data_IF_261062432441
#
_entry.id   IF_261062432441
#
_cell.length_a   1.000
_cell.length_b   1.000
_cell.length_c   1.000
_cell.angle_alpha   90.00
_cell.angle_beta   90.00
_cell.angle_gamma   90.00
#
_symmetry.space_group_name_H-M   'P 1'
#
loop_
_entity.id
_entity.type
_entity.pdbx_description
1 polymer ?
#
# COMPACT_ATOMS: atom_id res chain seq x y z
N UNK A 1 13.43 9.27 -0.04
CA UNK A 1 12.08 8.59 -0.07
C UNK A 1 12.38 7.35 -0.54
N UNK A 2 11.93 6.26 0.49
CA UNK A 2 12.60 5.13 0.14
C UNK A 2 11.27 4.08 -0.88
N UNK A 3 10.62 4.44 -0.48
CA UNK A 3 9.43 3.89 -1.96
C UNK A 3 9.08 4.58 -3.10
N UNK A 4 9.44 4.76 -4.47
CA UNK A 4 9.28 4.91 -5.72
C UNK A 4 8.03 4.74 -6.36
N UNK A 5 7.41 3.60 -5.82
CA UNK A 5 6.39 2.79 -6.69
C UNK A 5 5.17 1.87 -6.04
N UNK A 6 3.94 2.66 -6.06
CA UNK A 6 3.12 1.98 -5.26
C UNK A 6 1.90 1.26 -6.17
N UNK A 7 1.95 -0.18 -5.97
CA UNK A 7 1.26 -0.83 -6.88
C UNK A 7 -0.25 -1.87 -6.45
N UNK A 8 -1.43 -1.03 -6.94
CA UNK A 8 -2.48 -1.49 -5.96
C UNK A 8 -3.59 -2.31 -6.83
N UNK A 9 -3.65 -3.31 -5.97
CA UNK A 9 -5.02 -4.03 -6.67
C UNK A 9 -5.97 -3.38 -6.64
N UNK A 10 -7.35 -3.36 -7.54
CA UNK A 10 -8.41 -2.54 -7.49
C UNK A 10 -9.73 -3.10 -6.95
N UNK A 11 -9.96 -4.76 -6.86
CA UNK A 11 -11.33 -4.45 -6.82
C UNK A 11 -10.99 -5.66 -5.08
N UNK A 12 -11.76 -5.03 -4.41
CA UNK A 12 -11.54 -5.80 -2.86
C UNK A 12 -10.24 -4.65 -2.17
N UNK A 13 -9.58 -4.33 -2.72
CA UNK A 13 -8.28 -3.33 -2.44
C UNK A 13 -7.95 -1.63 -2.76
N UNK A 14 -8.51 -1.23 -3.22
CA UNK A 14 -8.57 -0.03 -3.75
C UNK A 14 -9.88 0.27 -3.56
N UNK A 15 -11.06 -0.14 -4.23
CA UNK A 15 -12.47 -0.18 -4.01
C UNK A 15 -12.58 -0.66 -2.66
N UNK A 16 -14.15 0.08 -2.18
CA UNK A 16 -14.91 -0.60 -1.15
C UNK A 16 -15.98 -1.07 -1.63
N UNK A 17 -16.60 -1.55 -1.32
CA UNK A 17 -17.89 -2.88 -1.76
C UNK A 17 -18.86 -2.04 -2.13
N UNK A 18 -19.17 -0.53 -2.26
CA UNK A 18 -19.62 0.16 -3.35
C UNK A 18 -19.00 0.31 -4.40
N UNK A 19 -17.98 -0.15 -4.59
CA UNK A 19 -17.37 0.08 -5.84
C UNK A 19 -16.36 1.66 -5.92
N UNK A 20 -16.54 2.53 -4.99
CA UNK A 20 -15.53 3.84 -4.83
C UNK A 20 -14.04 3.46 -3.99
N UNK A 21 -13.70 4.48 -4.38
CA UNK A 21 -12.37 5.29 -3.80
C UNK A 21 -13.06 6.03 -2.59
N UNK A 22 -12.62 5.67 -1.52
CA UNK A 22 -13.06 6.25 -0.17
C UNK A 22 -12.06 7.87 -0.44
N UNK A 23 -12.66 9.03 -0.05
CA UNK A 23 -11.94 10.20 0.34
C UNK A 23 -10.67 10.22 0.58
N UNK A 24 -10.37 9.05 2.17
CA UNK A 24 -9.29 9.36 2.64
C UNK A 24 -8.41 8.70 2.13
N UNK A 25 -8.31 7.68 0.97
CA UNK A 25 -7.77 6.80 0.21
C UNK A 25 -7.27 7.50 -1.03
N UNK A 26 -8.26 8.55 -1.76
CA UNK A 26 -7.88 9.29 -2.35
C UNK A 26 -7.00 10.27 -1.62
N UNK A 27 -6.96 11.07 -1.02
CA UNK A 27 -6.42 12.02 -0.21
C UNK A 27 -4.87 11.49 -0.13
N UNK A 28 -4.89 10.36 0.61
CA UNK A 28 -3.51 9.78 1.00
C UNK A 28 -2.67 9.47 -0.55
N UNK A 29 -3.76 8.90 -1.92
CA UNK A 29 -2.85 8.58 -3.04
C UNK A 29 -2.54 9.86 -3.51
N UNK A 30 -3.04 10.84 -3.62
CA UNK A 30 -2.97 12.05 -4.33
C UNK A 30 -1.64 12.38 -3.55
N UNK A 31 -1.28 12.37 -2.40
CA UNK A 31 -0.76 13.45 -1.59
C UNK A 31 0.79 12.72 -1.49
N UNK A 32 1.12 11.07 -1.68
CA UNK A 32 2.03 10.86 -2.22
C UNK A 32 2.78 10.33 -3.40
N UNK A 33 1.93 10.89 -4.57
CA UNK A 33 2.29 10.90 -6.04
C UNK A 33 2.81 12.86 -5.91
N UNK A 34 2.30 13.10 -5.53
CA UNK A 34 2.88 14.81 -5.18
C UNK A 34 4.10 14.54 -4.22
N UNK A 35 4.45 13.73 -4.18
CA UNK A 35 5.97 13.57 -3.24
C UNK A 35 6.59 12.35 -4.11
N UNK A 36 5.93 11.98 -5.01
CA UNK A 36 7.11 11.61 -6.14
C UNK A 36 6.74 10.03 -6.99
N UNK A 37 5.99 9.16 -5.62
CA UNK A 37 5.48 7.97 -5.91
C UNK A 37 4.73 7.78 -6.94
N UNK A 38 4.81 7.07 -7.73
CA UNK A 38 4.26 6.42 -9.28
C UNK A 38 3.34 5.37 -8.44
N UNK A 39 2.24 5.55 -9.27
CA UNK A 39 0.83 4.82 -8.63
C UNK A 39 1.00 3.38 -10.09
N UNK A 40 0.77 2.22 -9.87
CA UNK A 40 0.10 1.66 -10.89
C UNK A 40 -0.83 0.56 -10.38
N UNK A 41 -1.82 0.89 -11.19
CA UNK A 41 -3.02 -0.26 -11.19
C UNK A 41 -3.06 -1.18 -11.85
N UNK A 42 -3.00 -2.29 -10.65
CA UNK A 42 -2.99 -3.98 -11.18
C UNK A 42 -4.17 -4.62 -11.18
N UNK A 43 -4.84 -4.92 -12.10
CA UNK A 43 -6.42 -5.34 -12.01
C UNK A 43 -6.38 -6.65 -12.97
N UNK A 44 -7.39 -7.49 -12.93
CA UNK A 44 -7.59 -8.32 -14.37
C UNK A 44 -8.96 -7.88 -14.90
N UNK A 45 -9.14 -6.47 -14.82
CA UNK A 45 -10.09 -5.83 -15.46
C UNK A 45 -9.54 -5.54 -16.86
N UNK A 46 -10.12 -5.25 -17.67
CA UNK A 46 -10.05 -4.52 -19.02
C UNK A 46 -9.32 -3.40 -18.48
N UNK A 47 -8.35 -2.82 -20.04
CA UNK A 47 -7.90 -1.62 -19.68
C UNK A 47 -8.97 -0.22 -19.73
N UNK A 48 -10.01 -0.47 -20.53
CA UNK A 48 -10.87 0.36 -20.72
C UNK A 48 -11.59 0.83 -19.45
N UNK A 49 -12.12 -0.36 -18.63
CA UNK A 49 -12.32 -0.31 -17.42
C UNK A 49 -11.65 0.12 -16.15
N UNK A 50 -10.51 0.14 -16.54
CA UNK A 50 -9.73 1.12 -15.50
C UNK A 50 -9.50 2.47 -15.78
N UNK A 51 -9.41 2.75 -17.14
CA UNK A 51 -9.29 4.18 -17.49
C UNK A 51 -10.14 5.20 -16.31
N UNK A 52 -11.29 4.85 -15.50
CA UNK A 52 -12.03 6.09 -15.08
C UNK A 52 -11.22 6.13 -13.52
N UNK A 53 -10.90 5.14 -13.03
CA UNK A 53 -10.07 5.03 -11.86
C UNK A 53 -8.92 5.52 -11.70
N UNK A 54 -8.12 5.34 -13.27
CA UNK A 54 -6.48 5.95 -13.06
C UNK A 54 -6.88 7.78 -13.57
N UNK A 55 -7.90 7.96 -14.21
CA UNK A 55 -8.42 9.34 -14.27
C UNK A 55 -8.81 10.10 -12.51
N UNK A 56 -9.22 9.68 -11.65
CA UNK A 56 -9.74 9.69 -10.68
C UNK A 56 -8.79 10.09 -9.51
N UNK A 57 -7.52 9.27 -9.88
CA UNK A 57 -6.10 9.15 -9.41
C UNK A 57 -5.10 10.01 -10.02
N UNK A 58 -5.41 11.08 -11.07
CA UNK A 58 -4.57 11.44 -11.72
C UNK A 58 -3.60 11.03 -12.25
N UNK A 59 -3.46 9.83 -12.22
CA UNK A 59 -2.05 9.07 -12.68
C UNK A 59 -1.62 9.63 -13.95
N UNK A 60 -1.99 9.96 -14.91
CA UNK A 60 -1.04 10.39 -16.15
C UNK A 60 -0.56 11.80 -15.52
N UNK A 61 -0.75 12.87 -14.41
CA UNK A 61 -0.34 14.11 -14.31
C UNK A 61 1.18 13.44 -13.37
N UNK A 62 0.82 12.51 -12.84
CA UNK A 62 2.26 11.97 -12.13
C UNK A 62 2.44 10.67 -12.64
N UNK A 63 2.66 10.38 -13.74
CA UNK A 63 3.72 9.34 -14.42
C UNK A 63 3.27 7.96 -14.29
N UNK A 64 1.93 7.54 -13.70
CA UNK A 64 1.47 6.22 -13.11
C UNK A 64 1.04 5.36 -14.13
N UNK A 65 0.71 4.42 -13.61
CA UNK A 65 0.38 3.16 -14.81
C UNK A 65 -0.38 2.74 -14.89
N UNK A 66 -1.58 1.68 -15.40
CA UNK A 66 -2.34 0.59 -15.57
C UNK A 66 -1.50 -0.66 -15.95
N UNK A 67 -1.42 -1.74 -14.99
CA UNK A 67 -1.61 -3.26 -15.59
C UNK A 67 -2.78 -3.55 -15.41
N UNK A 68 -3.54 -4.27 -17.19
CA UNK A 68 -4.80 -4.90 -17.04
C UNK A 68 -4.54 -6.33 -17.32
N UNK A 69 -6.07 -6.80 -17.77
CA UNK A 69 -5.81 -7.94 -17.89
C UNK A 69 -5.08 -9.08 -17.20
N UNK A 70 -5.20 -9.28 -15.99
CA UNK A 70 -3.93 -9.89 -15.01
C UNK A 70 -2.41 -9.72 -15.02
N UNK A 71 -2.25 -8.57 -15.99
CA UNK A 71 -0.50 -7.92 -16.48
C UNK A 71 -0.89 -8.36 -18.17
N UNK A 72 -1.35 -9.22 -18.78
CA UNK A 72 -1.27 -9.11 -20.71
C UNK A 72 -0.99 -7.57 -20.85
N UNK A 73 -1.11 -6.39 -20.49
CA UNK A 73 -1.16 -4.68 -21.01
C UNK A 73 -0.71 -4.66 -20.02
N UNK A 74 0.66 -3.38 -20.01
CA UNK A 74 0.80 -2.20 -19.20
C UNK A 74 1.02 -0.84 -20.28
N UNK A 75 -0.03 -0.36 -19.93
CA UNK A 75 -0.02 0.98 -20.66
C UNK A 75 0.72 2.23 -19.54
N UNK A 76 1.10 3.54 -20.22
CA UNK A 76 1.14 4.85 -19.76
C UNK A 76 -0.13 5.56 -19.12
N UNK A 77 -0.59 5.89 -18.13
CA UNK A 77 -1.80 6.61 -17.89
C UNK A 77 -1.68 7.88 -18.53
N UNK A 78 -1.07 8.36 -18.81
CA UNK A 78 -0.69 10.14 -19.84
C UNK A 78 -1.61 10.09 -20.90
N UNK A 79 -1.19 8.96 -22.00
CA UNK A 79 -0.62 9.04 -23.23
C UNK A 79 -1.69 7.56 -23.72
N UNK A 80 -1.91 6.25 -22.69
CA UNK A 80 -2.50 5.17 -23.19
C UNK A 80 -1.16 4.26 -23.94
N UNK A 81 -0.11 5.12 -24.26
CA UNK A 81 1.07 4.01 -24.77
C UNK A 81 1.54 3.12 -24.06
N UNK A 82 1.47 1.71 -24.89
CA UNK A 82 1.41 0.57 -24.64
C UNK A 82 3.25 0.22 -24.52
N UNK A 83 3.05 0.04 -22.84
CA UNK A 83 4.89 -0.03 -22.43
C UNK A 83 5.19 -1.92 -22.77
N UNK A 84 4.36 -2.86 -22.34
CA UNK A 84 4.13 -4.17 -22.41
C UNK A 84 2.71 -4.75 -23.03
N UNK A 85 2.69 -5.94 -23.57
CA UNK A 85 1.62 -6.38 -24.21
C UNK A 85 1.93 -8.02 -24.15
N UNK A 86 0.89 -8.60 -24.19
CA UNK A 86 0.96 -10.25 -24.57
C UNK A 86 -0.69 -10.26 -25.06
N UNK A 87 -0.44 -11.03 -26.21
CA UNK A 87 -1.37 -11.53 -26.43
C UNK A 87 -1.95 -13.12 -27.37
N UNK A 88 -3.34 -13.54 -27.07
CA UNK A 88 -3.42 -14.70 -27.65
C UNK A 88 -3.39 -14.52 -29.06
N UNK A 89 -2.32 -15.96 -29.33
CA UNK A 89 -2.38 -16.21 -30.99
C UNK A 89 -3.89 -16.27 -31.64
N UNK A 90 -3.78 -15.71 -32.43
CA UNK A 90 -5.44 -15.79 -33.09
C UNK A 90 -5.92 -17.06 -33.64
N UNK A 91 -5.16 -18.19 -33.80
CA UNK A 91 -4.98 -19.51 -34.38
C UNK A 91 -5.49 -20.45 -33.24
N UNK A 92 -5.42 -19.70 -32.17
CA UNK A 92 -6.24 -20.79 -30.72
C UNK A 92 -7.61 -20.57 -30.87
N UNK A 93 -7.69 -19.04 -31.17
CA UNK A 93 -9.79 -18.86 -31.00
C UNK A 93 -10.62 -19.89 -31.07
N UNK A 94 -10.50 -20.42 -32.76
CA UNK A 94 -11.41 -21.85 -33.21
C UNK A 94 -11.37 -23.12 -32.11
N UNK A 95 -10.21 -23.21 -31.14
CA UNK A 95 -10.03 -24.23 -30.53
C UNK A 95 -10.81 -23.83 -28.93
N UNK A 96 -10.85 -22.56 -28.45
CA UNK A 96 -11.40 -22.32 -27.51
C UNK A 96 -12.98 -22.30 -27.70
N UNK A 97 -13.68 -21.73 -29.04
CA UNK A 97 -14.93 -21.83 -29.09
C UNK A 97 -15.66 -22.77 -29.33
N UNK A 98 -14.98 -24.05 -30.05
CA UNK A 98 -15.06 -25.22 -29.75
C UNK A 98 -15.66 -25.89 -28.56
N UNK A 99 -14.43 -25.69 -27.63
CA UNK A 99 -14.21 -25.98 -26.33
C UNK A 99 -15.45 -25.31 -25.44
N UNK A 100 -15.70 -24.15 -26.01
CA UNK A 100 -16.82 -23.55 -25.17
C UNK A 100 -18.19 -23.88 -25.84
N UNK A 101 -18.42 -24.16 -26.88
CA UNK A 101 -19.61 -24.65 -27.90
C UNK A 101 -20.10 -26.43 -26.72
N UNK A 102 -18.72 -27.17 -27.26
CA UNK A 102 -19.25 -28.36 -27.15
C UNK A 102 -19.76 -28.70 -25.44
N UNK A 103 -19.14 -27.69 -24.35
CA UNK A 103 -19.55 -27.97 -23.32
C UNK A 103 -20.92 -26.91 -22.68
N UNK A 104 -21.25 -26.25 -23.69
CA UNK A 104 -22.45 -25.11 -23.45
C UNK A 104 -22.21 -24.30 -22.81
N UNK A 105 -20.82 -23.59 -23.04
CA UNK A 105 -20.13 -22.40 -22.10
C UNK A 105 -20.54 -21.40 -23.03
N UNK A 106 -20.80 -20.12 -23.01
CA UNK A 106 -20.34 -18.68 -23.37
C UNK A 106 -19.36 -18.24 -23.40
N UNK A 107 -18.41 -18.02 -24.58
CA UNK A 107 -17.78 -17.76 -24.51
C UNK A 107 -17.12 -15.66 -25.04
N UNK A 108 -16.61 -15.25 -24.43
CA UNK A 108 -16.38 -13.79 -24.98
C UNK A 108 -15.03 -13.40 -24.54
N UNK A 109 -14.26 -12.04 -25.49
CA UNK A 109 -13.48 -11.07 -25.23
C UNK A 109 -13.54 -9.71 -25.38
N UNK A 110 -12.58 -8.91 -25.36
CA UNK A 110 -12.30 -7.35 -25.01
C UNK A 110 -11.99 -7.37 -26.25
N UNK A 111 -12.42 -5.78 -26.42
CA UNK A 111 -12.04 -4.97 -27.60
C UNK A 111 -11.99 -3.47 -27.22
N UNK A 112 -11.56 -2.98 -27.00
CA UNK A 112 -11.62 -1.49 -26.59
C UNK A 112 -12.74 -1.16 -25.27
N UNK A 113 -13.90 -0.34 -26.03
CA UNK A 113 -14.66 0.21 -25.18
C UNK A 113 -16.33 -1.28 -25.37
N UNK A 114 -15.75 -2.38 -26.22
CA UNK A 114 -16.35 -3.20 -26.49
C UNK A 114 -16.07 -4.74 -25.42
N UNK A 115 -17.59 -5.58 -25.51
CA UNK A 115 -17.09 -7.28 -24.93
C UNK A 115 -17.95 -7.49 -26.17
N UNK A 116 -17.05 -8.75 -26.35
CA UNK A 116 -17.53 -9.42 -28.00
C UNK A 116 -17.79 -10.76 -27.54
N UNK A 117 -19.18 -11.20 -28.06
CA UNK A 117 -19.82 -12.74 -27.22
C UNK A 117 -20.42 -13.05 -27.71
N UNK A 118 -20.72 -14.98 -28.33
CA UNK A 118 -22.08 -14.97 -28.56
C UNK A 118 -22.99 -15.37 -28.17
N UNK A 119 -23.40 -15.15 -26.65
CA UNK A 119 -24.29 -15.06 -25.66
C UNK A 119 -24.47 -13.93 -24.85
N UNK A 120 -25.15 -12.51 -25.96
CA UNK A 120 -25.43 -11.40 -25.29
C UNK A 120 -26.04 -11.35 -24.05
N UNK A 121 -27.00 -12.28 -24.12
CA UNK A 121 -28.41 -12.55 -22.60
C UNK A 121 -27.82 -13.13 -21.62
N UNK A 122 -26.46 -13.82 -21.40
CA UNK A 122 -25.98 -14.39 -20.30
C UNK A 122 -25.96 -13.35 -19.29
N UNK A 123 -26.32 -13.35 -18.20
CA UNK A 123 -26.53 -12.43 -16.93
C UNK A 123 -24.76 -12.26 -16.09
N UNK A 124 -23.76 -12.78 -16.48
CA UNK A 124 -22.57 -13.14 -15.73
C UNK A 124 -21.84 -11.96 -17.12
N UNK A 125 -21.77 -12.35 -17.95
CA UNK A 125 -21.80 -11.44 -19.57
C UNK A 125 -22.14 -9.64 -19.44
N UNK A 126 -23.23 -9.71 -18.63
CA UNK A 126 -23.95 -8.30 -18.34
C UNK A 126 -23.31 -7.42 -17.41
N UNK A 127 -23.00 -8.18 -16.49
CA UNK A 127 -22.79 -7.73 -15.59
C UNK A 127 -21.41 -7.77 -15.43
N UNK A 128 -20.77 -8.19 -16.03
CA UNK A 128 -18.87 -8.06 -16.41
C UNK A 128 -19.07 -6.86 -17.59
N UNK A 129 -19.80 -6.68 -18.40
CA UNK A 129 -19.47 -5.17 -19.37
C UNK A 129 -20.02 -4.35 -18.51
N UNK A 130 -21.21 -4.11 -17.98
CA UNK A 130 -21.67 -2.65 -16.76
C UNK A 130 -20.71 -2.26 -15.46
N UNK A 131 -19.79 -3.40 -14.90
CA UNK A 131 -19.17 -3.43 -14.10
C UNK A 131 -17.64 -2.74 -15.03
N UNK A 132 -17.23 -2.84 -16.42
CA UNK A 132 -16.01 -2.13 -16.96
C UNK A 132 -16.91 -1.39 -17.67
N UNK A 133 -18.29 -0.94 -17.98
CA UNK A 133 -18.71 0.26 -18.58
C UNK A 133 -18.25 0.15 -20.57
N UNK A 134 -18.80 -1.15 -20.54
CA UNK A 134 -18.66 -1.76 -22.33
C UNK A 134 -19.92 -1.96 -22.90
N UNK A 135 -19.78 -1.82 -24.03
CA UNK A 135 -20.91 -2.09 -24.78
C UNK A 135 -20.82 -3.61 -24.99
N UNK A 136 -21.88 -4.50 -24.95
CA UNK A 136 -21.62 -5.79 -25.91
C UNK A 136 -21.84 -5.88 -27.28
N UNK A 137 -21.18 -6.52 -27.67
CA UNK A 137 -21.31 -7.03 -29.46
C UNK A 137 -21.56 -8.20 -29.40
N UNK A 138 -22.42 -8.82 -30.07
CA UNK A 138 -23.48 -10.31 -30.88
C UNK A 138 -22.18 -10.92 -31.89
N UNK A 139 -21.80 -12.00 -31.82
CA UNK A 139 -20.81 -12.64 -32.88
C UNK A 139 -20.94 -14.06 -32.77
N UNK A 140 -21.88 -14.57 -33.29
CA UNK A 140 -22.50 -15.75 -33.43
C UNK A 140 -21.17 -16.94 -33.85
N UNK A 141 -20.19 -16.31 -34.71
CA UNK A 141 -19.60 -17.13 -35.13
C UNK A 141 -18.06 -16.09 -34.31
N UNK A 142 -17.82 -16.48 -33.42
CA UNK A 142 -16.91 -16.00 -32.57
C UNK A 142 -15.44 -15.70 -32.50
N UNK A 143 -14.76 -16.94 -33.17
CA UNK A 143 -13.28 -17.17 -33.92
C UNK A 143 -13.38 -16.44 -34.94
N UNK A 144 -14.46 -16.30 -35.96
CA UNK A 144 -14.43 -15.67 -37.21
C UNK A 144 -14.41 -14.08 -37.43
N UNK A 145 -15.35 -13.61 -36.47
CA UNK A 145 -15.57 -12.38 -36.20
C UNK A 145 -14.17 -11.14 -35.67
N UNK A 146 -13.27 -12.32 -34.48
CA UNK A 146 -12.36 -11.55 -34.30
C UNK A 146 -10.82 -11.68 -34.85
N UNK A 147 -10.83 -10.36 -35.96
CA UNK A 147 -9.87 -10.05 -36.89
C UNK A 147 -8.53 -9.82 -35.93
N UNK A 148 -8.33 -9.50 -34.81
CA UNK A 148 -7.39 -8.96 -33.94
C UNK A 148 -7.02 -10.29 -32.72
N UNK A 149 -5.88 -10.12 -32.07
CA UNK A 149 -4.92 -11.13 -31.05
C UNK A 149 -5.34 -10.54 -29.60
N UNK A 150 -6.09 -10.73 -29.02
CA UNK A 150 -7.07 -10.49 -27.92
C UNK A 150 -5.92 -10.88 -26.51
N UNK A 151 -6.18 -9.77 -25.81
CA UNK A 151 -5.45 -10.41 -24.08
C UNK A 151 -5.86 -11.53 -23.98
N UNK A 152 -7.29 -11.55 -23.57
CA UNK A 152 -8.05 -12.55 -22.54
C UNK A 152 -9.30 -12.90 -23.43
N UNK A 153 -9.27 -14.40 -23.41
CA UNK A 153 -10.44 -14.97 -23.18
C UNK A 153 -11.44 -15.14 -22.05
N UNK A 154 -12.27 -15.00 -22.08
CA UNK A 154 -13.45 -15.65 -21.21
C UNK A 154 -14.37 -16.80 -21.01
N UNK A 155 -14.43 -18.26 -20.45
CA UNK A 155 -15.42 -19.02 -20.68
C UNK A 155 -16.38 -18.37 -19.84
N UNK A 156 -17.74 -18.97 -19.61
CA UNK A 156 -18.28 -18.15 -18.44
C UNK A 156 -19.65 -19.67 -19.19
N UNK A 157 -19.83 -20.41 -17.15
CA UNK A 157 -21.03 -21.18 -17.01
C UNK A 157 -21.16 -21.35 -15.09
N UNK A 158 -22.73 -21.42 -15.43
CA UNK A 158 -23.29 -21.81 -13.83
C UNK A 158 -22.63 -23.69 -13.64
N UNK A 159 -22.31 -23.91 -14.34
CA UNK A 159 -22.12 -25.42 -14.20
C UNK A 159 -20.68 -25.67 -13.84
N UNK A 160 -19.95 -25.15 -12.81
CA UNK A 160 -18.87 -24.71 -11.89
C UNK A 160 -17.61 -25.79 -11.75
N UNK A 161 -18.56 -27.44 -11.54
CA UNK A 161 -17.41 -28.47 -12.19
C UNK A 161 -17.22 -29.17 -13.33
N UNK A 162 -18.00 -28.38 -14.51
CA UNK A 162 -17.38 -28.19 -15.76
C UNK A 162 -16.06 -27.20 -16.09
N UNK A 163 -16.49 -26.52 -15.46
CA UNK A 163 -15.66 -25.59 -15.41
C UNK A 163 -14.03 -26.07 -14.71
N UNK A 164 -13.68 -26.47 -13.31
CA UNK A 164 -13.18 -27.31 -13.02
C UNK A 164 -12.25 -28.40 -13.45
N UNK A 165 -13.32 -29.21 -14.56
CA UNK A 165 -12.51 -30.25 -15.35
C UNK A 165 -12.28 -29.46 -16.79
N UNK A 166 -12.71 -28.83 -17.28
CA UNK A 166 -11.79 -27.92 -18.42
C UNK A 166 -10.97 -27.54 -17.70
N UNK A 167 -10.69 -26.85 -16.53
CA UNK A 167 -9.73 -26.02 -16.23
C UNK A 167 -8.01 -27.05 -16.45
N UNK A 168 -8.76 -28.20 -15.53
CA UNK A 168 -7.41 -29.34 -15.38
C UNK A 168 -7.26 -29.71 -16.70
N UNK A 169 -8.23 -30.04 -17.07
CA UNK A 169 -7.70 -30.26 -18.75
C UNK A 169 -6.81 -29.74 -19.89
N UNK A 170 -7.27 -28.04 -19.66
CA UNK A 170 -6.15 -27.11 -19.81
C UNK A 170 -4.90 -26.97 -19.87
N UNK A 171 -4.51 -27.19 -18.26
CA UNK A 171 -3.35 -27.02 -17.57
C UNK A 171 -2.15 -27.61 -18.23
N UNK A 172 -2.58 -28.89 -18.84
CA UNK A 172 -1.63 -30.47 -19.52
C UNK A 172 -1.69 -29.78 -20.54
N UNK A 173 -2.96 -29.74 -21.60
CA UNK A 173 -3.12 -29.62 -22.61
C UNK A 173 -2.60 -28.09 -23.52
N UNK A 174 -2.48 -27.02 -22.77
CA UNK A 174 -1.78 -25.56 -23.05
C UNK A 174 -0.95 -25.52 -22.55
N UNK A 175 -0.10 -26.08 -21.64
CA UNK A 175 1.31 -25.35 -21.28
C UNK A 175 2.07 -25.20 -22.20
N UNK A 176 3.08 -23.90 -21.79
CA UNK A 176 3.82 -23.08 -22.70
C UNK A 176 2.68 -22.91 -23.42
N UNK A 177 1.77 -22.48 -23.75
CA UNK A 177 0.93 -21.69 -25.07
C UNK A 177 -0.11 -20.76 -24.34
N UNK A 178 -1.03 -21.25 -23.72
CA UNK A 178 -2.07 -20.34 -23.10
C UNK A 178 -2.28 -21.43 -21.64
N UNK A 179 -2.03 -20.05 -20.34
CA UNK A 179 -2.22 -20.59 -18.99
C UNK A 179 -3.87 -20.55 -18.98
N UNK A 180 -5.07 -21.14 -18.53
CA UNK A 180 -6.12 -21.19 -18.10
C UNK A 180 -6.74 -21.31 -16.45
N UNK A 181 -6.96 -20.45 -16.07
CA UNK A 181 -7.51 -20.38 -14.48
C UNK A 181 -9.11 -19.84 -14.22
N UNK A 182 -9.57 -20.13 -12.69
CA UNK A 182 -10.92 -19.25 -12.76
C UNK A 182 -10.36 -18.23 -11.76
N UNK A 183 -10.95 -17.46 -12.46
CA UNK A 183 -11.11 -16.20 -11.45
C UNK A 183 -12.48 -16.27 -10.73
N UNK A 184 -13.38 -16.25 -10.82
CA UNK A 184 -14.84 -16.70 -10.45
C UNK A 184 -15.34 -18.17 -10.57
N UNK A 185 -16.30 -18.77 -9.70
CA UNK A 185 -16.51 -20.01 -9.51
C UNK A 185 -17.67 -20.40 -11.23
N UNK A 186 -18.09 -19.12 -11.75
CA UNK A 186 -18.90 -18.97 -13.08
C UNK A 186 -17.54 -18.55 -14.39
N UNK A 187 -16.20 -18.40 -14.41
CA UNK A 187 -15.30 -17.64 -14.93
C UNK A 187 -14.28 -18.60 -15.31
N UNK A 188 -13.82 -18.97 -16.54
CA UNK A 188 -12.83 -19.63 -16.54
C UNK A 188 -11.58 -18.04 -17.42
N UNK A 189 -10.64 -17.84 -16.96
CA UNK A 189 -9.59 -17.19 -18.49
C UNK A 189 -8.84 -18.19 -18.90
N UNK A 190 -8.87 -17.63 -20.17
CA UNK A 190 -7.65 -18.06 -20.49
C UNK A 190 -6.84 -17.03 -21.13
N UNK A 191 -5.22 -16.89 -20.49
CA UNK A 191 -4.63 -15.94 -21.29
C UNK A 191 -3.48 -16.56 -22.01
N UNK A 192 -2.54 -15.43 -22.67
CA UNK A 192 -1.06 -15.85 -22.58
C UNK A 192 0.04 -16.42 -21.50
N UNK A 193 0.54 -18.00 -22.02
CA UNK A 193 1.49 -18.15 -20.90
C UNK A 193 2.33 -17.69 -20.24
N UNK A 194 2.51 -17.54 -19.16
CA UNK A 194 3.35 -17.03 -17.74
C UNK A 194 3.20 -15.65 -17.84
N UNK A 195 2.00 -15.07 -18.15
CA UNK A 195 1.10 -13.92 -17.41
C UNK A 195 0.55 -14.34 -16.36
N UNK A 196 1.32 -12.81 -15.50
CA UNK A 196 0.56 -12.61 -14.29
C UNK A 196 1.00 -11.18 -13.90
N UNK A 197 0.45 -10.69 -12.77
CA UNK A 197 0.72 -9.53 -12.24
C UNK A 197 2.16 -8.98 -11.87
N UNK A 198 3.15 -10.31 -11.27
CA UNK A 198 4.12 -9.76 -11.11
C UNK A 198 5.71 -9.95 -11.95
N UNK A 199 5.13 -10.91 -13.09
CA UNK A 199 5.99 -11.23 -14.43
C UNK A 199 5.86 -10.04 -15.30
N UNK A 200 5.05 -9.42 -15.14
CA UNK A 200 4.88 -8.06 -16.06
C UNK A 200 5.24 -6.95 -15.12
N UNK A 201 4.99 -7.14 -13.47
CA UNK A 201 5.41 -6.10 -12.78
C UNK A 201 6.64 -5.94 -13.20
N UNK A 202 7.62 -6.69 -13.09
CA UNK A 202 8.59 -7.20 -12.99
C UNK A 202 9.15 -6.62 -14.34
N UNK A 203 8.87 -6.47 -15.66
CA UNK A 203 9.71 -6.10 -17.00
C UNK A 203 8.98 -4.38 -16.67
N UNK A 204 7.75 -3.55 -15.80
CA UNK A 204 8.21 -2.37 -15.78
C UNK A 204 8.98 -2.14 -14.79
N UNK A 205 9.43 -2.79 -13.59
CA UNK A 205 10.39 -2.71 -12.57
C UNK A 205 12.16 -2.28 -13.25
N UNK A 206 11.82 -3.24 -14.64
CA UNK A 206 13.51 -2.80 -15.06
C UNK A 206 13.82 -1.93 -16.22
N UNK A 207 12.64 -1.81 -16.96
CA UNK A 207 12.02 -0.61 -18.01
C UNK A 207 12.35 0.95 -16.88
N UNK A 208 11.74 0.85 -16.03
CA UNK A 208 11.83 1.64 -14.84
C UNK A 208 13.34 2.26 -14.12
N UNK A 209 14.05 1.16 -14.15
CA UNK A 209 14.88 1.48 -12.85
C UNK A 209 14.96 1.76 -11.92
N UNK A 210 13.68 0.82 -11.28
CA UNK A 210 13.43 0.41 -9.85
C UNK A 210 13.71 -0.79 -9.14
N UNK A 211 13.76 -0.99 -8.52
CA UNK A 211 14.56 -2.04 -7.62
C UNK A 211 13.43 -2.44 -6.78
N UNK A 212 13.38 -3.60 -6.83
CA UNK A 212 11.81 -4.25 -5.58
C UNK A 212 11.90 -4.03 -4.60
N UNK A 213 13.01 -3.39 -3.56
CA UNK A 213 13.04 -2.41 -2.68
C UNK A 213 12.69 -1.47 -2.41
N UNK A 214 12.17 -0.80 -3.63
CA UNK A 214 11.59 0.59 -3.92
C UNK A 214 9.97 0.35 -4.09
N UNK A 215 9.48 -0.64 -3.97
CA UNK A 215 8.58 -1.11 -4.30
C UNK A 215 7.58 -1.67 -3.27
N UNK A 216 6.44 -0.80 -2.55
CA UNK A 216 4.96 -1.64 -1.77
C UNK A 216 3.36 -1.92 -2.96
N UNK A 217 3.46 -3.41 -2.86
CA UNK A 217 2.33 -3.66 -3.40
C UNK A 217 1.37 -3.85 -2.18
N UNK A 218 0.11 -3.39 -2.71
CA UNK A 218 -1.12 -4.16 -1.88
C UNK A 218 -1.95 -4.92 -2.84
N UNK A 219 -2.67 -5.55 -2.28
CA UNK A 219 -4.22 -6.58 -2.42
C UNK A 219 -4.70 -7.47 -1.68
N UNK A 220 -5.48 -8.52 -2.22
CA UNK A 220 -6.60 -8.86 -1.40
C UNK A 220 -6.84 -10.52 -1.90
N UNK A 221 -6.77 -11.03 -2.68
CA UNK A 221 -6.64 -11.78 -3.67
C UNK A 221 -5.93 -12.66 -3.70
N UNK A 222 -6.02 -14.39 -4.28
CA UNK A 222 -4.83 -15.27 -4.44
C UNK A 222 -4.09 -15.17 -5.55
N UNK A 223 -3.95 -14.33 -6.38
CA UNK A 223 -4.10 -13.33 -7.73
C UNK A 223 -2.76 -12.71 -7.71
N UNK A 224 -2.84 -11.67 -6.05
CA UNK A 224 -1.85 -10.90 -6.18
C UNK A 224 -0.44 -11.19 -5.37
N UNK A 225 -0.66 -12.80 -4.47
CA UNK A 225 0.23 -13.40 -3.73
C UNK A 225 1.96 -12.75 -4.55
N UNK A 226 1.66 -13.19 -5.88
CA UNK A 226 3.07 -13.09 -6.53
C UNK A 226 3.22 -11.79 -6.71
N UNK A 227 2.53 -10.64 -6.82
CA UNK A 227 3.28 -9.21 -6.95
C UNK A 227 3.04 -8.90 -5.63
N UNK A 228 2.64 -8.89 -4.12
CA UNK A 228 3.33 -9.05 -2.85
C UNK A 228 4.77 -9.60 -2.85
N UNK A 229 4.54 -10.56 -2.99
CA UNK A 229 6.06 -11.28 -2.59
C UNK A 229 7.51 -10.66 -3.64
N UNK A 230 6.76 -10.27 -4.71
CA UNK A 230 8.10 -9.57 -5.48
C UNK A 230 8.42 -8.35 -5.20
N UNK A 231 7.51 -7.67 -4.58
CA UNK A 231 7.46 -6.31 -4.35
C UNK A 231 8.54 -6.39 -2.62
N UNK A 232 9.36 -5.34 -2.28
CA UNK A 232 10.01 -4.93 -1.27
C UNK A 232 9.06 -4.88 -0.03
N UNK A 233 7.73 -4.27 -0.30
CA UNK A 233 6.95 -4.46 1.03
C UNK A 233 5.40 -5.06 0.37
N UNK A 234 5.34 -5.80 0.58
CA UNK A 234 3.94 -6.50 0.03
C UNK A 234 2.75 -6.57 1.25
N UNK A 235 1.71 -5.90 1.00
CA UNK A 235 0.85 -5.50 1.87
C UNK A 235 -0.52 -6.33 2.03
N UNK A 236 -0.93 -7.44 2.80
CA UNK A 236 -2.59 -7.45 2.39
C UNK A 236 -3.51 -6.58 3.44
N UNK A 237 -4.58 -6.72 2.50
CA UNK A 237 -5.84 -6.08 3.39
C UNK A 237 -6.25 -7.37 4.32
N UNK A 238 -6.79 -6.65 5.29
CA UNK A 238 -7.47 -7.23 6.54
C UNK A 238 -8.61 -8.49 6.33
N UNK A 239 -9.13 -7.83 5.60
CA UNK A 239 -10.23 -9.08 4.94
C UNK A 239 -9.73 -10.30 3.97
N UNK A 240 -8.50 -10.51 3.66
CA UNK A 240 -8.05 -11.59 2.84
C UNK A 240 -7.74 -12.25 3.80
N UNK A 241 -8.01 -13.46 2.65
CA UNK A 241 -7.47 -14.90 3.27
C UNK A 241 -6.32 -15.36 3.76
N UNK A 242 -6.44 -16.36 5.07
CA UNK A 242 -4.79 -16.41 5.97
C UNK A 242 -3.84 -16.83 4.58
N UNK A 243 -3.86 -17.67 3.81
CA UNK A 243 -3.14 -18.01 2.65
C UNK A 243 -2.47 -16.76 1.89
N UNK A 244 -2.92 -15.42 1.96
CA UNK A 244 -2.72 -14.24 0.95
C UNK A 244 -1.82 -13.87 2.29
N UNK A 245 -2.68 -13.36 3.77
CA UNK A 245 -1.93 -12.55 5.02
C UNK A 245 -0.49 -13.34 4.96
N UNK A 246 -0.07 -14.92 5.01
CA UNK A 246 1.08 -15.28 5.45
C UNK A 246 2.09 -14.73 4.33
N UNK A 247 1.85 -14.58 3.16
CA UNK A 247 2.21 -14.34 1.98
C UNK A 247 2.92 -12.95 2.44
N UNK A 248 2.23 -11.83 3.04
CA UNK A 248 2.96 -10.49 3.34
C UNK A 248 3.68 -9.78 4.31
N UNK A 249 4.54 -8.97 4.30
CA UNK A 249 5.37 -8.62 4.91
C UNK A 249 4.13 -7.83 5.95
N UNK A 250 3.48 -7.44 5.82
CA UNK A 250 2.12 -6.30 6.50
C UNK A 250 1.15 -6.37 6.48
N UNK A 251 -0.26 -6.89 7.00
CA UNK A 251 -1.63 -6.71 6.77
C UNK A 251 -2.25 -5.34 7.44
N UNK A 252 -2.73 -4.61 6.53
CA UNK A 252 -3.15 -3.46 6.86
C UNK A 252 -4.91 -3.79 7.36
N UNK A 253 -5.88 -2.73 7.18
CA UNK A 253 -6.93 -3.19 7.65
C UNK A 253 -8.34 -3.54 6.54
N UNK A 254 -9.29 -3.38 6.37
CA UNK A 254 -10.13 -3.95 5.48
C UNK A 254 -10.25 -2.76 4.27
N UNK A 255 -10.52 -2.80 2.94
CA UNK A 255 -10.99 -1.88 1.76
C UNK A 255 -12.17 -1.08 2.62
N UNK A 256 -13.24 -1.66 3.40
CA UNK A 256 -14.24 -0.69 4.06
C UNK A 256 -13.90 0.66 5.41
N UNK A 257 -12.36 -0.23 5.81
CA UNK A 257 -11.58 0.57 6.97
C UNK A 257 -10.48 1.01 5.97
N UNK A 258 -10.22 1.88 5.20
CA UNK A 258 -9.51 2.31 4.37
C UNK A 258 -8.33 1.48 4.43
N UNK A 259 -8.01 0.44 4.18
CA UNK A 259 -7.01 -0.44 4.62
C UNK A 259 -5.53 0.18 3.77
N UNK A 260 -6.32 0.84 2.55
CA UNK A 260 -4.93 1.46 1.53
C UNK A 260 -4.33 2.43 2.44
N UNK A 261 -5.07 3.35 2.39
CA UNK A 261 -5.09 4.93 2.81
C UNK A 261 -3.86 4.31 4.62
N UNK A 262 -4.34 3.58 5.66
CA UNK A 262 -3.50 3.32 6.48
C UNK A 262 -1.82 2.88 6.20
N UNK A 263 -2.18 2.05 5.24
CA UNK A 263 -1.04 1.67 4.51
C UNK A 263 0.09 2.34 4.09
N UNK A 264 -0.34 3.35 3.38
CA UNK A 264 0.00 4.57 2.35
C UNK A 264 0.69 5.53 3.63
N UNK A 265 -0.31 5.81 4.50
CA UNK A 265 -0.10 7.01 6.17
C UNK A 265 1.53 5.83 6.60
N UNK A 266 1.06 4.66 7.04
CA UNK A 266 2.34 4.17 7.86
C UNK A 266 3.46 4.06 7.06
N UNK A 267 3.61 3.29 5.64
CA UNK A 267 4.79 3.45 5.02
C UNK A 267 5.58 4.05 4.28
N UNK A 268 4.74 5.34 4.49
CA UNK A 268 5.18 6.23 3.18
C UNK A 268 4.79 7.27 3.97
N UNK A 269 3.78 8.31 3.96
CA UNK A 269 3.45 9.53 4.86
C UNK A 269 4.12 9.51 6.06
N UNK A 270 4.19 8.66 7.10
CA UNK A 270 5.15 8.36 8.24
C UNK A 270 6.71 9.01 8.05
N UNK A 271 7.31 7.91 7.13
CA UNK A 271 8.68 8.41 6.90
C UNK A 271 9.09 10.04 6.23
N UNK A 272 8.07 10.19 5.84
CA UNK A 272 8.26 11.87 5.08
C UNK A 272 7.89 12.95 6.33
N UNK A 273 7.17 12.95 7.33
CA UNK A 273 6.80 13.49 8.13
C UNK A 273 8.37 13.34 9.34
N UNK A 274 8.65 12.47 9.30
CA UNK A 274 9.89 12.43 10.56
C UNK A 274 11.15 13.09 9.57
N UNK A 275 10.92 13.15 8.09
CA UNK A 275 12.17 13.45 7.73
C UNK A 275 11.78 15.02 6.87
N UNK A 276 10.22 15.73 7.22
CA UNK A 276 10.30 16.95 7.18
C UNK A 276 10.07 17.64 8.86
N UNK A 277 10.71 16.91 9.57
CA UNK A 277 10.90 17.79 11.15
C UNK A 277 12.37 18.13 10.63
N UNK A 278 13.13 19.40 10.84
CA UNK A 278 13.82 20.22 10.78
C UNK A 278 14.86 20.29 11.81
N UNK A 279 14.74 19.17 12.35
CA UNK A 279 16.11 18.76 13.15
C UNK A 279 16.80 19.79 13.87
N UNK A 280 17.55 20.57 12.77
CA UNK A 280 18.61 21.05 13.22
C UNK A 280 17.81 22.74 13.70
N UNK A 281 17.07 23.52 13.07
CA UNK A 281 16.10 24.67 13.16
C UNK A 281 15.30 24.25 14.74
N UNK A 282 15.02 22.81 14.97
CA UNK A 282 14.33 22.83 16.35
C UNK A 282 15.50 23.08 17.46
N UNK A 283 16.49 22.42 17.29
CA UNK A 283 17.64 21.75 18.20
C UNK A 283 18.59 23.64 17.94
N UNK A 284 18.26 24.38 17.26
CA UNK A 284 18.77 26.00 16.67
C UNK A 284 17.56 26.93 17.93
N UNK A 285 16.76 26.53 17.67
CA UNK A 285 15.37 27.32 18.69
C UNK A 285 15.26 26.79 19.86
N UNK A 286 15.52 25.50 20.30
CA UNK A 286 15.36 25.03 22.05
C UNK A 286 16.83 25.58 22.80
N UNK A 287 18.23 26.01 22.03
CA UNK A 287 19.38 26.45 22.43
C UNK A 287 19.51 27.71 23.37
N UNK A 288 18.07 28.57 23.41
CA UNK A 288 17.57 29.17 24.15
C UNK A 288 17.12 29.12 25.73
N UNK A 289 16.12 27.85 25.40
CA UNK A 289 15.31 27.32 26.74
C UNK A 289 15.67 26.37 27.61
N UNK A 290 14.54 25.76 28.60
CA UNK A 290 15.29 24.72 29.07
C UNK A 290 16.25 23.94 28.59
N UNK A 291 15.74 23.31 26.98
CA UNK A 291 16.09 22.05 26.64
C UNK A 291 18.01 22.29 26.28
N UNK A 292 17.80 23.55 25.66
CA UNK A 292 19.54 24.03 25.30
C UNK A 292 20.27 24.52 27.16
N UNK A 293 19.50 24.75 28.02
CA UNK A 293 20.46 24.42 29.09
C UNK A 293 21.31 22.98 29.88
N UNK A 294 20.28 22.28 29.57
CA UNK A 294 20.62 20.79 29.86
C UNK A 294 20.81 19.95 28.81
N UNK A 295 21.63 21.11 27.79
CA UNK A 295 22.23 20.31 26.79
C UNK A 295 21.41 19.12 26.22
N UNK A 296 20.60 19.20 25.94
CA UNK A 296 19.29 18.22 25.07
C UNK A 296 19.37 18.56 23.35
N UNK A 297 19.47 17.64 22.80
CA UNK A 297 19.56 17.73 21.37
C UNK A 297 18.53 16.10 20.64
N UNK A 298 17.59 17.01 20.30
CA UNK A 298 16.62 16.08 19.30
C UNK A 298 17.29 15.07 17.65
N UNK A 299 17.49 13.73 17.87
CA UNK A 299 18.20 13.30 16.73
C UNK A 299 17.42 12.49 15.89
N UNK A 300 15.49 11.96 16.23
CA UNK A 300 14.96 11.57 15.63
C UNK A 300 13.33 12.14 15.83
N UNK A 301 12.76 12.78 15.20
CA UNK A 301 10.98 12.88 15.22
C UNK A 301 9.99 12.61 14.30
N UNK A 302 9.35 11.55 14.73
CA UNK A 302 7.90 11.53 13.82
C UNK A 302 7.09 11.30 14.63
N UNK A 303 5.19 11.02 14.15
CA UNK A 303 4.51 11.09 14.63
C UNK A 303 3.63 9.74 15.72
N UNK A 304 5.23 9.14 15.52
CA UNK A 304 4.78 7.25 16.46
C UNK A 304 6.01 7.98 17.31
N UNK A 305 7.42 8.37 17.24
CA UNK A 305 8.34 8.27 17.49
C UNK A 305 9.43 9.13 17.87
N UNK A 306 9.55 9.95 18.87
CA UNK A 306 10.85 10.78 18.95
C UNK A 306 12.16 10.52 19.66
N UNK A 307 13.32 10.80 19.58
CA UNK A 307 14.69 10.59 20.08
C UNK A 307 15.14 11.67 20.51
N UNK A 308 16.05 11.94 21.75
CA UNK A 308 16.76 13.08 21.94
C UNK A 308 17.92 12.41 22.70
N UNK A 309 19.04 13.05 22.54
CA UNK A 309 20.28 12.85 23.48
C UNK A 309 20.03 13.90 24.68
N UNK A 310 20.58 14.10 25.95
CA UNK A 310 21.35 14.49 26.63
C UNK A 310 22.49 14.29 27.10
N UNK A 311 23.60 14.94 27.81
CA UNK A 311 25.05 14.91 28.36
C UNK A 311 24.70 14.62 29.88
N UNK A 312 25.16 13.65 30.60
CA UNK A 312 25.89 13.85 32.10
C UNK A 312 26.82 14.59 32.60
N UNK A 313 26.45 15.84 32.51
CA UNK A 313 27.50 16.43 33.21
C UNK A 313 27.07 17.32 34.51
N UNK A 314 28.11 18.76 34.50
CA UNK A 314 27.79 19.79 35.70
C UNK A 314 26.10 20.45 35.58
N UNK A 315 25.29 20.41 34.70
CA UNK A 315 24.24 20.86 34.35
C UNK A 315 22.69 20.01 34.96
N UNK A 316 23.10 18.62 34.52
CA UNK A 316 21.94 17.34 34.59
C UNK A 316 22.59 16.09 35.62
N UNK A 317 23.91 16.18 36.46
CA UNK A 317 23.92 15.29 37.78
C UNK A 317 23.60 15.62 38.93
N UNK A 318 23.43 14.75 39.78
CA UNK A 318 23.49 15.30 41.50
C UNK A 318 24.73 15.05 42.11
N UNK A 319 25.05 15.57 43.46
CA UNK A 319 26.12 15.53 44.11
C UNK A 319 26.74 14.55 44.44
N UNK A 320 26.11 13.56 43.81
CA UNK A 320 26.93 11.78 43.80
C UNK A 320 27.58 11.64 42.50
N UNK A 321 28.03 12.22 41.36
CA UNK A 321 27.75 12.50 39.99
C UNK A 321 27.29 11.32 39.51
N UNK A 322 26.35 11.27 39.42
CA UNK A 322 25.17 10.41 39.00
C UNK A 322 23.99 11.46 38.15
N UNK A 323 23.34 10.93 36.70
CA UNK A 323 22.81 11.50 36.71
C UNK A 323 21.52 11.71 37.35
N UNK A 324 20.80 12.98 37.22
CA UNK A 324 19.33 13.46 38.36
C UNK A 324 18.17 13.37 38.06
N UNK A 325 17.93 12.71 38.74
CA UNK A 325 16.23 11.77 38.48
C UNK A 325 15.39 13.22 37.36
N UNK A 326 15.40 14.44 38.19
CA UNK A 326 14.67 15.53 37.53
C UNK A 326 15.03 15.65 36.02
N UNK A 327 16.52 15.94 35.66
CA UNK A 327 16.57 16.01 34.63
C UNK A 327 16.00 15.35 33.50
N UNK A 328 16.45 13.17 33.92
CA UNK A 328 15.54 12.38 33.17
C UNK A 328 14.22 12.80 33.21
N UNK A 329 13.45 13.07 33.95
CA UNK A 329 11.68 13.87 33.84
C UNK A 329 11.80 14.97 32.69
N UNK A 330 12.66 15.84 32.70
CA UNK A 330 12.73 16.93 31.97
C UNK A 330 13.50 16.43 30.30
N UNK A 331 13.65 15.73 30.07
CA UNK A 331 14.22 15.11 28.85
C UNK A 331 13.00 14.33 28.32
N UNK A 332 12.41 13.04 29.12
CA UNK A 332 11.49 12.57 29.24
C UNK A 332 10.09 13.62 28.79
N UNK A 333 9.52 14.25 28.85
CA UNK A 333 9.05 15.68 29.09
C UNK A 333 8.62 16.20 27.63
N UNK A 334 10.25 16.73 26.98
CA UNK A 334 10.94 17.48 26.02
C UNK A 334 10.63 16.32 24.98
N UNK A 335 10.91 15.25 24.95
CA UNK A 335 10.65 14.46 23.87
C UNK A 335 9.06 14.15 23.46
N UNK A 336 8.30 13.71 23.95
CA UNK A 336 6.72 13.56 24.88
C UNK A 336 6.30 14.96 23.78
N UNK A 337 6.55 16.11 24.33
CA UNK A 337 6.48 17.32 23.95
C UNK A 337 6.05 17.54 22.45
N UNK A 338 7.44 17.25 22.09
CA UNK A 338 7.41 17.28 20.45
C UNK A 338 6.89 16.43 19.77
N UNK A 339 6.50 15.02 20.12
CA UNK A 339 6.26 14.41 19.68
C UNK A 339 4.38 14.31 19.18
N UNK A 340 3.70 14.94 20.46
CA UNK A 340 2.49 15.75 20.64
C UNK A 340 2.27 16.94 19.86
N UNK A 341 3.01 18.27 19.49
CA UNK A 341 3.32 18.67 18.53
C UNK A 341 3.14 18.49 17.33
N UNK A 342 4.00 17.39 16.91
CA UNK A 342 4.02 16.96 15.80
C UNK A 342 2.54 16.45 15.08
N UNK A 343 1.41 15.70 15.84
CA UNK A 343 0.46 14.78 15.68
C UNK A 343 -0.88 16.14 15.58
N UNK A 344 -0.22 17.27 16.57
CA UNK A 344 -1.70 18.41 16.29
C UNK A 344 -1.65 19.31 15.29
N UNK A 345 -3.56 18.90 14.93
CA UNK A 345 -3.37 20.16 13.63
C UNK A 345 -2.75 21.67 14.33
N UNK A 346 -2.97 22.36 13.09
CA UNK A 346 -2.59 23.80 13.19
C UNK A 346 -2.48 25.00 13.87
N UNK A 347 -4.06 24.83 14.27
CA UNK A 347 -4.91 25.06 15.21
C UNK A 347 -5.13 24.79 16.83
N UNK A 348 -4.21 23.87 17.10
CA UNK A 348 -3.90 23.28 18.28
C UNK A 348 -2.84 24.07 19.00
N UNK A 349 -2.74 23.40 20.46
CA UNK A 349 -1.40 23.07 21.47
C UNK A 349 -1.32 22.26 21.98
N UNK A 350 -0.22 21.54 22.77
CA UNK A 350 0.34 20.70 23.73
C UNK A 350 0.74 21.25 24.75
N UNK A 351 0.02 21.10 25.87
CA UNK A 351 0.69 21.49 27.46
C UNK A 351 0.93 20.01 28.12
N UNK A 352 1.74 19.83 28.88
CA UNK A 352 2.32 18.69 29.75
C UNK A 352 1.18 18.57 30.69
N UNK A 353 0.55 17.21 31.15
CA UNK A 353 0.02 16.85 32.15
C UNK A 353 0.11 16.38 33.06
N UNK A 354 1.15 15.24 32.88
CA UNK A 354 1.33 14.32 33.91
C UNK A 354 3.19 13.79 33.50
N UNK A 355 3.68 13.84 34.30
CA UNK A 355 4.73 12.84 33.99
C UNK A 355 5.32 11.69 35.33
N UNK A 356 5.46 10.80 34.96
CA UNK A 356 5.64 9.74 36.15
C UNK A 356 6.89 8.84 35.40
N UNK A 357 7.66 8.75 36.17
CA UNK A 357 8.71 7.53 36.19
C UNK A 357 9.50 6.49 37.30
N UNK A 358 10.31 5.60 36.54
CA UNK A 358 10.62 4.37 37.68
C UNK A 358 12.36 5.01 36.83
N UNK A 359 13.22 5.42 38.12
CA UNK A 359 14.51 5.31 37.62
C UNK A 359 15.32 3.75 38.25
N UNK A 360 15.97 3.46 36.93
CA UNK A 360 15.92 1.88 37.59
C UNK A 360 17.17 1.74 37.52
N UNK A 361 18.10 2.66 36.66
CA UNK A 361 19.85 2.08 36.85
C UNK A 361 20.47 3.84 36.86
N UNK A 362 21.76 3.68 37.15
CA UNK A 362 22.43 5.00 37.08
C UNK A 362 23.20 5.13 36.13
N UNK A 363 23.41 6.63 35.36
CA UNK A 363 24.18 7.03 34.44
C UNK A 363 25.04 7.88 35.09
N UNK A 364 26.53 7.93 34.70
CA UNK A 364 27.27 8.61 35.13
C UNK A 364 27.74 9.76 34.82
N UNK A 365 28.91 10.75 35.03
CA UNK A 365 29.10 11.78 34.83
C UNK A 365 29.99 11.34 33.65
N UNK A 366 30.22 12.17 32.27
CA UNK A 366 30.78 11.97 31.44
C UNK A 366 30.11 11.16 30.02
N UNK A 367 28.70 10.38 30.77
CA UNK A 367 27.82 9.64 29.98
C UNK A 367 27.11 10.78 28.88
N UNK A 368 26.21 10.30 28.23
CA UNK A 368 25.32 10.72 27.21
C UNK A 368 24.23 9.70 27.15
N UNK A 369 22.81 10.31 28.05
CA UNK A 369 22.02 9.33 27.75
C UNK A 369 20.86 9.46 26.55
N UNK A 370 20.59 8.47 25.80
CA UNK A 370 18.80 8.53 24.90
C UNK A 370 17.59 8.39 25.39
N UNK A 371 16.96 9.51 25.37
CA UNK A 371 15.91 9.38 25.41
C UNK A 371 14.92 8.65 24.24
N UNK A 372 13.99 7.88 23.99
CA UNK A 372 13.20 7.15 23.06
C UNK A 372 11.79 7.14 23.31
N UNK A 373 11.08 8.21 22.71
CA UNK A 373 9.40 8.07 23.16
C UNK A 373 8.68 7.37 22.28
N UNK A 374 7.65 6.79 22.73
CA UNK A 374 6.92 5.82 21.63
C UNK A 374 5.19 5.99 21.83
N UNK A 375 4.63 6.50 21.05
CA UNK A 375 2.98 6.62 21.23
C UNK A 375 2.47 5.51 21.98
N UNK A 376 1.49 6.09 22.91
CA UNK A 376 0.81 4.54 23.37
C UNK A 376 -0.59 4.69 22.99
N UNK A 377 -0.91 6.11 23.35
CA UNK A 377 -2.60 6.42 22.74
C UNK A 377 -2.29 8.08 22.26
N UNK A 378 -3.13 7.70 21.17
CA UNK A 378 -3.22 9.09 20.48
C UNK A 378 -5.02 9.33 20.46
N UNK A 379 -5.42 9.98 21.64
CA UNK A 379 -6.74 10.11 22.15
C UNK A 379 -7.05 12.30 21.39
N UNK A 380 -8.26 12.20 21.07
CA UNK A 380 -8.55 14.07 20.44
C UNK A 380 -8.10 14.47 21.60
N UNK A 381 -8.24 14.87 22.65
CA UNK A 381 -8.05 15.43 23.86
C UNK A 381 -6.36 15.38 24.71
N UNK A 382 -6.01 14.14 24.49
CA UNK A 382 -4.44 13.70 25.25
C UNK A 382 -3.88 12.77 24.65
N UNK A 383 -2.65 12.67 24.54
CA UNK A 383 -1.42 11.77 23.99
C UNK A 383 -0.45 11.51 25.38
N UNK A 384 -0.58 10.00 25.27
CA UNK A 384 0.31 9.37 25.99
C UNK A 384 1.27 8.63 25.46
N UNK A 385 2.52 8.89 26.11
CA UNK A 385 3.48 8.46 25.58
C UNK A 385 4.41 7.62 26.50
N UNK A 386 5.26 6.30 26.03
CA UNK A 386 5.68 6.11 26.65
C UNK A 386 7.74 6.27 27.06
N UNK A 387 8.44 7.03 27.75
CA UNK A 387 10.06 7.22 27.17
C UNK A 387 10.80 6.10 27.72
N UNK A 388 11.62 5.46 27.50
CA UNK A 388 12.94 4.87 28.12
C UNK A 388 13.90 5.57 27.89
N UNK A 389 14.59 5.88 28.66
CA UNK A 389 15.96 6.29 28.80
C UNK A 389 17.06 5.61 28.79
N UNK A 390 18.10 5.63 27.97
CA UNK A 390 19.52 4.28 27.90
C UNK A 390 20.66 5.26 28.27
N UNK A 391 21.77 4.45 28.45
CA UNK A 391 23.12 5.03 28.66
C UNK A 391 23.56 5.08 27.00
N UNK A 392 24.67 5.64 26.92
CA UNK A 392 24.88 5.65 25.48
C UNK A 392 25.58 3.40 25.34
N UNK A 393 25.80 2.43 26.30
CA UNK A 393 25.91 1.51 26.02
C UNK A 393 24.55 0.72 26.15
N UNK A 394 23.48 1.76 26.02
CA UNK A 394 21.57 1.20 25.52
C UNK A 394 21.36 -0.01 26.57
N UNK A 395 22.13 0.28 27.85
CA UNK A 395 21.62 -0.28 29.65
C UNK A 395 20.51 0.99 30.01
N UNK A 396 19.52 0.42 30.34
CA UNK A 396 17.86 1.05 30.45
C UNK A 396 18.44 1.83 31.87
N UNK A 397 18.29 3.44 31.58
CA UNK A 397 18.06 4.25 33.13
C UNK A 397 16.58 4.50 33.85
N UNK A 398 16.06 4.52 32.71
CA UNK A 398 14.47 5.08 33.57
C UNK A 398 13.61 4.31 32.68
N UNK A 399 12.37 4.56 32.78
CA UNK A 399 10.83 4.13 31.99
C UNK A 399 9.99 5.20 32.73
N UNK A 400 9.35 6.27 31.94
CA UNK A 400 8.98 7.01 32.23
C UNK A 400 7.77 7.15 31.42
N UNK A 401 6.35 7.63 32.25
CA UNK A 401 5.17 8.12 31.28
C UNK A 401 4.83 9.46 31.46
N UNK A 402 4.38 9.37 29.96
CA UNK A 402 3.97 11.11 29.95
C UNK A 402 2.58 11.20 29.33
N UNK A 403 1.96 12.17 29.99
CA UNK A 403 0.82 12.20 29.55
C UNK A 403 0.28 14.02 28.74
N UNK A 404 0.16 14.36 27.83
CA UNK A 404 -0.27 15.05 27.24
C UNK A 404 -1.58 15.59 27.24
N UNK A 405 -2.12 16.99 27.59
CA UNK A 405 -3.63 17.64 26.63
C UNK A 405 -3.00 18.45 25.77
N UNK A 406 -4.00 18.44 24.89
CA UNK A 406 -4.27 18.67 23.62
C UNK A 406 -5.38 19.85 23.88
N UNK A 407 -5.20 21.48 23.49
CA UNK A 407 -6.14 22.28 23.49
C UNK A 407 -5.81 23.05 22.56
N UNK A 408 -7.22 23.71 21.87
CA UNK A 408 -7.50 24.79 20.96
C UNK A 408 -6.75 25.92 21.18
N UNK A 409 -5.86 26.25 19.93
CA UNK A 409 -5.96 28.13 20.49
C UNK A 409 -6.77 28.83 20.69
N UNK A 410 -6.84 30.07 21.27
CA UNK A 410 -7.58 30.87 21.45
C UNK A 410 -7.72 31.91 20.34
#
# INVERSE_FOLDING_TARGET
>A
MKYKLLVLDVDGTLLNDEREISKRTLAALLKVQQMGVRIVLASGRPTYGLMPLAKTLELGNYGGFVLSYNGCQIIKAQNGEILFERRINPEMLPYLEKKARKNGFAIFTYHDDTLITDSPDNEYIKNEALLNNLKIIREDEFSTAIDFAPCKCMLVSDKEKALIGLEQHWEKRLAGTLDAFRSEPYFLEVVPCGVNKANTLGALLEHLGVTREEVIAVGDGVYDVTMLQLAGMGVAMGHSQDSVKVCADYVTASNEEDGVALAVEKLILAEVRAAEVPLDLLNERARHALMGNLGIQYTYASDERVEATMPVDYRTRQPFGILHGGATLALAETVAGLGSMIICEPDEIVVGMQVSGNHISSAHEGDTVRAVATIVHKGRSSHVWNVDVFTSTNKLVSSIRVVNSVIKKR
#
